data_IF_148520744577
#
_entry.id   IF_148520744577
#
_cell.length_a   1.000
_cell.length_b   1.000
_cell.length_c   1.000
_cell.angle_alpha   90.00
_cell.angle_beta   90.00
_cell.angle_gamma   90.00
#
_symmetry.space_group_name_H-M   'P 1'
#
loop_
_entity.id
_entity.type
_entity.pdbx_description
1 polymer ?
#
# COMPACT_ATOMS: atom_id res chain seq x y z
N UNK A 1 18.44 -14.12 -51.54
CA UNK A 1 18.69 -13.43 -50.28
C UNK A 1 20.22 -14.42 -49.74
N UNK A 2 20.87 -13.77 -49.18
CA UNK A 2 22.58 -14.12 -48.46
C UNK A 2 22.12 -15.12 -47.74
N UNK A 3 22.46 -16.72 -47.98
CA UNK A 3 22.12 -17.69 -47.15
C UNK A 3 23.44 -18.18 -46.86
N UNK A 4 23.35 -16.92 -45.50
CA UNK A 4 24.79 -17.01 -44.67
C UNK A 4 24.23 -17.52 -42.59
N UNK A 5 24.60 -17.19 -42.28
CA UNK A 5 24.48 -17.43 -40.76
C UNK A 5 25.09 -15.95 -40.52
N UNK A 6 23.97 -14.97 -40.32
CA UNK A 6 23.70 -13.85 -39.90
C UNK A 6 25.07 -13.32 -38.16
N UNK A 7 25.93 -13.38 -38.24
CA UNK A 7 26.83 -13.27 -37.26
C UNK A 7 26.79 -11.43 -36.62
N UNK A 8 26.09 -11.82 -35.50
CA UNK A 8 26.28 -9.94 -34.78
C UNK A 8 27.43 -9.79 -34.18
N UNK A 9 28.55 -8.71 -35.06
CA UNK A 9 29.48 -9.00 -34.63
C UNK A 9 29.61 -7.58 -33.65
N UNK A 10 30.44 -7.67 -32.59
CA UNK A 10 30.55 -6.76 -31.18
C UNK A 10 30.70 -5.93 -31.52
N UNK A 11 31.23 -4.73 -32.55
CA UNK A 11 31.12 -3.54 -33.60
C UNK A 11 29.45 -3.09 -34.09
N UNK A 12 28.96 -4.20 -34.50
CA UNK A 12 27.40 -3.81 -35.15
C UNK A 12 26.52 -4.25 -33.53
N UNK A 13 26.52 -4.44 -32.92
CA UNK A 13 25.96 -4.29 -31.45
C UNK A 13 26.39 -2.51 -30.80
N UNK A 14 27.11 -2.51 -30.87
CA UNK A 14 27.61 -0.94 -30.84
C UNK A 14 27.13 0.10 -31.46
N UNK A 15 27.30 -0.03 -32.55
CA UNK A 15 26.54 0.66 -33.32
C UNK A 15 25.21 0.92 -33.49
N UNK A 16 24.50 -0.44 -33.16
CA UNK A 16 22.90 -0.14 -32.76
C UNK A 16 22.43 0.55 -31.82
N UNK A 17 23.38 0.19 -30.66
CA UNK A 17 22.84 0.77 -29.04
C UNK A 17 23.38 2.55 -29.32
N UNK A 18 24.31 2.71 -29.89
CA UNK A 18 24.30 4.45 -30.23
C UNK A 18 23.09 4.67 -30.77
N UNK A 19 23.05 3.65 -32.22
CA UNK A 19 21.80 4.71 -33.08
C UNK A 19 20.47 4.78 -32.10
N UNK A 20 20.00 4.21 -31.09
CA UNK A 20 18.75 3.65 -30.81
C UNK A 20 18.87 4.37 -29.28
N UNK A 21 20.30 4.97 -28.66
CA UNK A 21 20.50 5.81 -27.49
C UNK A 21 19.87 6.66 -27.47
N UNK A 22 18.68 7.67 -26.59
CA UNK A 22 17.67 8.84 -26.80
C UNK A 22 16.79 9.08 -27.95
N UNK A 23 17.08 8.22 -28.82
CA UNK A 23 15.53 8.06 -29.64
C UNK A 23 14.21 7.67 -29.25
N UNK A 24 13.37 8.85 -28.94
CA UNK A 24 12.24 9.06 -28.29
C UNK A 24 11.24 8.50 -29.63
N UNK A 25 10.16 7.51 -29.53
CA UNK A 25 8.97 7.30 -30.02
C UNK A 25 8.03 8.17 -30.04
N UNK A 26 7.09 8.40 -31.06
CA UNK A 26 6.50 9.46 -31.80
C UNK A 26 5.13 9.13 -30.67
N UNK A 27 4.31 10.10 -30.28
CA UNK A 27 3.42 10.04 -29.52
C UNK A 27 2.28 8.93 -29.80
N UNK A 28 2.13 8.77 -30.98
CA UNK A 28 1.23 8.42 -32.31
C UNK A 28 1.87 6.68 -31.62
N UNK A 29 3.10 6.22 -32.48
CA UNK A 29 3.02 4.96 -31.84
C UNK A 29 3.34 4.69 -30.46
N UNK A 30 3.59 5.43 -29.87
CA UNK A 30 3.44 5.07 -28.09
C UNK A 30 2.01 4.76 -27.84
N UNK A 31 0.94 5.93 -28.16
CA UNK A 31 -0.54 5.27 -28.29
C UNK A 31 -1.10 4.03 -28.40
N UNK A 32 -0.55 3.61 -29.90
CA UNK A 32 -0.95 2.60 -30.41
C UNK A 32 -0.52 1.12 -29.64
N UNK A 33 0.84 1.13 -29.47
CA UNK A 33 1.41 0.37 -28.52
C UNK A 33 0.82 0.15 -27.14
N UNK A 34 1.02 1.39 -26.43
CA UNK A 34 -0.21 1.34 -24.99
C UNK A 34 -1.36 0.51 -25.55
N UNK A 35 -2.34 1.13 -26.36
CA UNK A 35 -3.62 0.46 -26.42
C UNK A 35 -3.56 -1.25 -27.03
N UNK A 36 -2.46 -2.08 -27.99
CA UNK A 36 -2.34 -3.24 -27.95
C UNK A 36 -2.31 -4.12 -26.26
N UNK A 37 -1.75 -3.16 -25.69
CA UNK A 37 -1.27 -3.94 -24.22
C UNK A 37 -2.03 -4.06 -22.96
N UNK A 38 -2.85 -2.66 -23.33
CA UNK A 38 -3.97 -2.92 -22.46
C UNK A 38 -4.68 -3.69 -22.27
N UNK A 39 -4.89 -4.18 -20.64
CA UNK A 39 -5.81 -5.15 -19.94
C UNK A 39 -5.05 -6.67 -20.76
N UNK A 40 -4.12 -6.58 -20.66
CA UNK A 40 -3.38 -8.07 -21.11
C UNK A 40 -2.60 -8.22 -20.59
N UNK A 41 -2.97 -9.54 -19.54
CA UNK A 41 -2.75 -10.45 -18.21
C UNK A 41 -2.28 -11.70 -18.80
N UNK A 42 -1.32 -12.08 -18.23
CA UNK A 42 -0.52 -13.02 -17.77
C UNK A 42 -1.36 -14.33 -17.77
N UNK A 43 -1.47 -15.28 -18.15
CA UNK A 43 -2.29 -16.71 -17.67
C UNK A 43 -1.26 -17.19 -16.70
N UNK A 44 -2.53 -17.89 -15.68
CA UNK A 44 -1.77 -18.25 -13.70
C UNK A 44 -0.57 -19.05 -14.36
N UNK A 45 -0.69 -20.35 -15.50
CA UNK A 45 0.09 -21.48 -15.71
C UNK A 45 1.66 -20.02 -16.27
N UNK A 46 1.55 -18.89 -16.82
CA UNK A 46 2.31 -18.24 -17.13
C UNK A 46 3.37 -17.71 -15.78
N UNK A 47 2.22 -17.04 -14.86
CA UNK A 47 2.70 -16.43 -13.88
C UNK A 47 3.40 -17.46 -13.03
N UNK A 48 3.06 -18.54 -12.74
CA UNK A 48 3.26 -19.78 -11.81
C UNK A 48 5.19 -20.56 -12.74
N UNK A 49 4.84 -20.50 -13.89
CA UNK A 49 6.28 -20.47 -14.01
C UNK A 49 7.62 -19.47 -13.93
N UNK A 50 7.33 -18.52 -13.63
CA UNK A 50 7.84 -16.87 -13.88
C UNK A 50 8.07 -17.19 -12.34
N UNK A 51 7.34 -17.27 -11.33
CA UNK A 51 7.31 -17.41 -10.08
C UNK A 51 8.57 -18.41 -9.49
N UNK A 52 8.78 -19.62 -10.53
CA UNK A 52 9.47 -20.73 -10.16
C UNK A 52 10.24 -20.62 -10.81
N UNK A 53 10.13 -19.80 -12.25
CA UNK A 53 11.70 -19.51 -12.07
C UNK A 53 12.43 -18.84 -11.34
N UNK A 54 11.85 -17.89 -10.36
CA UNK A 54 12.75 -16.98 -9.74
C UNK A 54 12.55 -17.20 -8.06
N UNK A 55 12.41 -18.20 -7.86
CA UNK A 55 12.26 -18.68 -6.33
C UNK A 55 13.42 -19.17 -5.95
N UNK A 56 13.81 -18.68 -4.64
CA UNK A 56 14.98 -19.01 -4.52
C UNK A 56 16.30 -18.21 -4.74
N UNK A 57 15.77 -17.24 -6.07
CA UNK A 57 17.20 -16.15 -6.48
C UNK A 57 17.17 -15.15 -5.49
N UNK A 58 18.55 -14.98 -5.50
CA UNK A 58 18.54 -13.63 -3.93
C UNK A 58 19.66 -12.92 -4.95
N UNK A 59 19.53 -11.42 -4.86
CA UNK A 59 21.09 -10.74 -5.37
C UNK A 59 21.81 -10.42 -4.43
N UNK A 60 22.86 -11.17 -5.00
CA UNK A 60 24.13 -10.68 -4.63
C UNK A 60 24.83 -9.73 -3.58
N UNK A 61 25.50 -9.58 -2.81
CA UNK A 61 25.48 -8.61 -1.62
C UNK A 61 26.64 -7.48 -2.58
N UNK A 62 27.49 -7.76 -3.66
CA UNK A 62 27.98 -6.77 -4.52
C UNK A 62 26.63 -6.18 -5.55
N UNK A 63 26.25 -6.74 -6.41
CA UNK A 63 25.38 -6.42 -7.32
C UNK A 63 23.94 -5.57 -6.39
N UNK A 64 23.50 -5.79 -4.84
CA UNK A 64 22.65 -5.06 -4.15
C UNK A 64 23.04 -3.57 -3.79
N UNK A 65 25.16 -3.73 -3.12
CA UNK A 65 25.50 -2.52 -3.34
C UNK A 65 25.84 -1.88 -4.19
N UNK A 66 25.66 -1.93 -5.42
CA UNK A 66 25.65 -1.39 -6.74
C UNK A 66 24.50 -0.45 -7.21
N UNK A 67 23.22 -1.57 -7.07
CA UNK A 67 21.94 -0.61 -6.81
C UNK A 67 21.48 0.26 -5.95
N UNK A 68 22.25 0.11 -4.64
CA UNK A 68 22.04 0.92 -3.61
C UNK A 68 22.83 2.04 -4.16
N UNK A 69 23.81 1.91 -4.50
CA UNK A 69 25.21 3.22 -4.86
C UNK A 69 24.55 4.14 -5.94
N UNK A 70 24.03 3.24 -6.86
CA UNK A 70 23.62 4.16 -8.22
C UNK A 70 22.48 5.14 -7.91
N UNK A 71 21.58 4.45 -6.71
CA UNK A 71 19.89 5.56 -5.97
C UNK A 71 20.64 6.17 -4.84
N UNK A 72 21.40 6.13 -4.01
CA UNK A 72 22.57 6.95 -3.19
C UNK A 72 22.02 8.27 -3.56
N UNK A 73 21.49 9.32 -2.95
CA UNK A 73 21.45 10.43 -2.63
C UNK A 73 20.68 11.20 -4.28
N UNK A 74 19.70 10.45 -4.66
CA UNK A 74 19.09 10.75 -5.84
C UNK A 74 18.16 11.61 -4.76
N UNK A 75 17.70 12.72 -5.38
CA UNK A 75 16.66 13.61 -5.15
C UNK A 75 15.27 13.22 -5.59
N UNK A 76 13.90 13.25 -5.54
CA UNK A 76 12.93 12.87 -6.46
C UNK A 76 12.20 14.41 -6.49
N UNK A 77 12.22 15.04 -7.89
CA UNK A 77 11.74 16.10 -7.96
C UNK A 77 10.51 16.68 -7.11
N UNK A 78 10.24 17.46 -7.07
CA UNK A 78 8.98 18.20 -5.96
C UNK A 78 7.53 17.66 -7.09
N UNK A 79 7.98 17.94 -8.39
CA UNK A 79 6.71 17.42 -9.45
C UNK A 79 7.03 16.07 -9.62
N UNK A 80 7.08 15.40 -9.33
CA UNK A 80 7.63 13.74 -9.01
C UNK A 80 6.98 13.44 -7.92
N UNK A 81 6.88 14.04 -6.69
CA UNK A 81 6.35 13.72 -5.50
C UNK A 81 5.04 13.97 -5.24
N UNK A 82 4.83 14.93 -5.89
CA UNK A 82 2.95 15.78 -5.99
C UNK A 82 2.75 14.74 -7.17
N UNK A 83 3.08 14.10 -8.12
CA UNK A 83 1.96 13.35 -9.23
C UNK A 83 2.58 12.04 -8.60
N UNK A 84 2.95 11.34 -7.97
CA UNK A 84 3.46 10.04 -6.27
C UNK A 84 2.02 10.24 -5.63
N UNK A 85 2.17 11.43 -5.00
CA UNK A 85 1.17 11.48 -4.27
C UNK A 85 -0.22 11.44 -4.68
N UNK A 86 -0.64 12.39 -5.59
CA UNK A 86 -1.71 12.33 -6.71
C UNK A 86 -2.55 10.71 -6.24
N UNK A 87 -1.46 9.86 -7.11
CA UNK A 87 -1.57 8.67 -7.29
C UNK A 87 -1.89 7.59 -6.27
N UNK A 88 -1.58 8.26 -5.12
CA UNK A 88 -1.85 7.27 -3.73
C UNK A 88 -3.10 7.90 -3.33
N UNK A 89 -3.63 8.37 -3.13
CA UNK A 89 -4.66 9.36 -2.67
C UNK A 89 -6.49 8.82 -3.36
N UNK A 90 -7.04 8.51 -2.30
CA UNK A 90 -8.57 8.08 -2.03
C UNK A 90 -8.31 6.67 -3.08
N UNK A 91 -9.41 6.81 -3.97
CA UNK A 91 -10.06 5.69 -4.80
C UNK A 91 -8.96 5.34 -6.06
N UNK A 92 -8.25 6.21 -6.17
CA UNK A 92 -6.57 5.56 -6.68
C UNK A 92 -5.69 5.19 -6.77
N UNK A 93 -5.85 4.79 -5.27
CA UNK A 93 -4.69 4.06 -4.15
C UNK A 93 -4.72 2.42 -4.52
N UNK A 94 -3.76 2.45 -5.02
CA UNK A 94 -3.92 0.57 -5.91
C UNK A 94 -4.60 -0.45 -5.10
N UNK A 95 -4.42 -0.71 -3.28
CA UNK A 95 -5.21 -1.01 -2.24
C UNK A 95 -6.42 -0.64 -2.03
N UNK A 96 -6.79 0.47 -2.86
CA UNK A 96 -8.37 1.06 -2.73
C UNK A 96 -9.31 -0.18 -2.54
N UNK A 97 -10.16 -0.64 -1.58
CA UNK A 97 -11.30 -1.81 -1.49
C UNK A 97 -12.44 -1.34 -1.79
N UNK A 98 -12.84 -0.02 -2.31
CA UNK A 98 -14.12 0.03 -2.58
C UNK A 98 -15.03 0.95 -0.96
N UNK A 99 -14.26 1.42 -0.53
CA UNK A 99 -14.85 2.42 0.91
C UNK A 99 -14.95 1.73 1.76
N UNK A 100 -14.68 0.24 1.83
CA UNK A 100 -14.37 -0.79 3.15
C UNK A 100 -13.26 -0.15 3.78
N UNK A 101 -13.55 0.37 5.48
CA UNK A 101 -12.81 0.37 6.07
C UNK A 101 -12.33 -1.02 7.12
N UNK A 102 -11.26 -1.11 6.92
CA UNK A 102 -10.51 -2.44 8.05
C UNK A 102 -10.49 -1.72 8.93
N UNK A 103 -10.68 -2.78 10.08
CA UNK A 103 -10.39 -2.49 12.05
C UNK A 103 -9.46 -1.75 12.24
N UNK A 104 -7.80 -1.72 11.54
CA UNK A 104 -7.00 -1.34 12.05
C UNK A 104 -7.42 0.28 11.43
N UNK A 105 -7.11 0.30 10.01
CA UNK A 105 -7.73 1.57 9.41
C UNK A 105 -8.37 2.76 10.52
N UNK A 106 -9.77 2.12 10.90
CA UNK A 106 -10.11 2.82 11.60
C UNK A 106 -9.66 3.21 12.93
N UNK A 107 -8.55 2.60 13.16
CA UNK A 107 -8.44 2.68 14.88
C UNK A 107 -7.14 3.87 14.43
N UNK A 108 -6.41 3.60 13.16
CA UNK A 108 -5.18 4.86 12.89
C UNK A 108 -6.07 6.06 12.79
N UNK A 109 -7.17 5.51 11.90
CA UNK A 109 -7.83 7.05 11.79
C UNK A 109 -7.96 8.15 13.15
N UNK A 110 -8.81 7.07 14.02
CA UNK A 110 -9.43 7.63 15.46
C UNK A 110 -8.11 8.14 16.08
N UNK A 111 -7.17 7.51 16.30
CA UNK A 111 -5.65 7.48 16.99
C UNK A 111 -5.15 8.96 16.56
N UNK A 112 -5.57 9.00 15.08
CA UNK A 112 -4.48 10.29 14.34
C UNK A 112 -5.69 12.20 15.29
N UNK A 113 -7.11 11.56 14.86
CA UNK A 113 -7.98 12.34 14.52
C UNK A 113 -8.54 13.05 16.30
N UNK A 114 -8.82 11.91 16.54
CA UNK A 114 -9.49 11.72 18.10
C UNK A 114 -8.37 11.86 19.41
N UNK A 115 -9.08 12.93 20.40
CA UNK A 115 -8.00 13.12 21.76
C UNK A 115 -8.80 12.02 22.35
N UNK A 116 -7.41 11.24 23.03
CA UNK A 116 -7.48 10.69 24.12
C UNK A 116 -7.80 11.10 25.30
N UNK A 117 -9.23 10.84 26.37
CA UNK A 117 -9.55 11.50 27.11
C UNK A 117 -8.98 10.65 28.73
N UNK A 118 -8.40 11.53 29.45
CA UNK A 118 -7.85 11.32 30.89
C UNK A 118 -8.86 10.35 31.81
N UNK A 119 -10.12 10.68 31.12
CA UNK A 119 -10.96 10.01 32.15
C UNK A 119 -11.82 8.84 30.97
N UNK A 120 -12.29 7.54 31.40
CA UNK A 120 -13.02 6.96 30.78
C UNK A 120 -14.82 7.31 30.73
N UNK A 121 -15.16 7.81 29.34
CA UNK A 121 -16.17 8.52 28.89
C UNK A 121 -17.51 7.60 29.66
N UNK A 122 -17.70 6.74 30.25
CA UNK A 122 -19.03 5.57 30.88
C UNK A 122 -18.69 6.07 32.44
N UNK A 123 -17.81 5.80 33.26
CA UNK A 123 -17.21 5.95 34.31
C UNK A 123 -17.12 7.11 34.79
N UNK A 124 -16.51 7.58 34.10
CA UNK A 124 -16.03 9.26 34.92
C UNK A 124 -14.42 8.99 35.34
N UNK A 125 -14.08 7.67 35.35
CA UNK A 125 -12.78 7.58 36.14
C UNK A 125 -11.85 7.76 35.56
N UNK A 126 -10.05 7.73 35.78
CA UNK A 126 -9.04 8.19 35.12
C UNK A 126 -8.57 6.59 34.67
N UNK A 127 -7.47 6.42 33.67
CA UNK A 127 -6.89 4.80 33.86
C UNK A 127 -6.58 4.62 35.22
N UNK A 128 -6.42 3.54 35.23
CA UNK A 128 -5.36 2.82 36.93
C UNK A 128 -5.56 3.40 38.10
N UNK A 129 -6.86 3.22 37.98
CA UNK A 129 -7.76 3.71 39.61
C UNK A 129 -8.32 2.01 40.21
N UNK A 130 -8.28 1.11 39.66
CA UNK A 130 -8.12 0.18 40.26
C UNK A 130 -7.51 -0.74 39.57
N UNK A 131 -7.34 -2.38 39.73
CA UNK A 131 -6.33 -3.52 39.37
C UNK A 131 -7.13 -3.84 38.40
N UNK A 132 -8.12 -3.83 37.69
CA UNK A 132 -9.17 -4.06 36.89
C UNK A 132 -9.66 -3.03 35.63
N UNK A 133 -9.77 -1.89 35.95
CA UNK A 133 -9.13 -0.40 35.32
C UNK A 133 -7.81 0.23 35.09
N UNK A 134 -7.11 -0.79 34.50
CA UNK A 134 -5.60 -0.71 33.87
C UNK A 134 -5.74 -0.15 32.30
N UNK A 135 -6.48 -0.39 31.55
CA UNK A 135 -6.28 -0.25 30.56
C UNK A 135 -7.64 0.68 29.74
N UNK A 136 -6.96 1.61 29.22
CA UNK A 136 -8.20 2.18 28.35
C UNK A 136 -8.53 1.89 26.78
N UNK A 137 -9.50 1.46 26.04
CA UNK A 137 -9.74 1.70 24.93
C UNK A 137 -10.87 2.66 23.89
N UNK A 138 -10.30 2.97 22.45
CA UNK A 138 -11.14 2.92 21.06
C UNK A 138 -12.42 2.00 21.41
N UNK A 139 -13.31 2.28 21.71
CA UNK A 139 -14.89 1.64 21.05
C UNK A 139 -16.08 2.08 20.89
N UNK A 140 -16.43 1.24 19.27
CA UNK A 140 -17.82 1.79 19.02
C UNK A 140 -19.08 2.00 19.70
N UNK A 141 -19.49 2.83 19.41
CA UNK A 141 -21.12 2.10 20.60
C UNK A 141 -22.10 1.62 19.63
N UNK A 142 -22.18 1.33 18.70
CA UNK A 142 -23.18 1.25 17.40
C UNK A 142 -23.02 -0.21 16.81
N UNK A 143 -21.63 -1.10 17.09
CA UNK A 143 -20.81 -2.75 16.36
C UNK A 143 -20.53 -2.68 14.99
N UNK A 144 -20.39 -0.84 14.63
CA UNK A 144 -20.33 -0.84 13.47
C UNK A 144 -18.83 0.39 13.04
N UNK A 145 -17.91 0.15 12.49
CA UNK A 145 -16.83 0.36 11.91
C UNK A 145 -17.17 1.73 10.99
N UNK A 146 -17.28 2.81 11.80
CA UNK A 146 -18.32 3.95 10.86
C UNK A 146 -16.82 5.48 11.33
N UNK A 147 -16.96 6.13 10.49
CA UNK A 147 -15.90 7.57 10.98
C UNK A 147 -16.78 8.53 11.75
N UNK A 148 -17.24 8.47 12.24
CA UNK A 148 -18.39 9.29 13.02
C UNK A 148 -17.92 9.59 14.35
N UNK A 149 -17.68 10.55 14.85
CA UNK A 149 -16.80 10.58 16.55
C UNK A 149 -18.12 10.36 17.59
N UNK A 150 -19.25 10.75 17.11
CA UNK A 150 -20.48 9.97 18.08
C UNK A 150 -20.58 8.22 18.47
N UNK A 151 -19.63 7.83 17.09
CA UNK A 151 -20.25 6.84 17.64
C UNK A 151 -18.52 5.95 18.51
N UNK A 152 -17.91 6.44 18.73
CA UNK A 152 -16.51 5.99 19.60
C UNK A 152 -17.08 6.73 20.75
N UNK A 153 -15.88 5.77 21.43
CA UNK A 153 -16.17 6.25 22.97
C UNK A 153 -14.24 5.73 23.97
N UNK A 154 -13.91 6.48 24.50
CA UNK A 154 -12.66 6.47 24.92
C UNK A 154 -13.09 6.19 26.24
N UNK A 155 -12.88 4.38 26.67
CA UNK A 155 -13.59 3.64 27.69
C UNK A 155 -12.47 2.65 28.13
N UNK A 156 -12.53 1.93 29.75
CA UNK A 156 -12.05 1.11 30.36
C UNK A 156 -12.24 -0.09 29.60
N UNK A 157 -11.62 -1.64 29.31
CA UNK A 157 -11.91 -2.67 28.76
C UNK A 157 -13.06 -3.23 29.16
N UNK A 158 -13.73 -3.05 30.85
CA UNK A 158 -14.34 -4.00 31.34
C UNK A 158 -15.35 -3.03 31.48
N UNK A 159 -15.49 -1.80 31.03
CA UNK A 159 -16.81 -0.61 30.92
C UNK A 159 -17.15 -0.90 29.60
N UNK A 160 -16.17 -1.15 28.19
CA UNK A 160 -16.52 -1.82 27.17
C UNK A 160 -17.38 -2.80 27.18
N UNK A 161 -17.46 -3.65 27.29
CA UNK A 161 -17.82 -5.29 27.92
C UNK A 161 -19.13 -5.03 28.91
N UNK A 162 -19.49 -3.96 30.05
CA UNK A 162 -20.75 -4.10 30.44
C UNK A 162 -21.44 -3.08 29.54
N UNK A 163 -21.15 -2.43 28.71
CA UNK A 163 -21.77 -1.60 27.72
C UNK A 163 -22.41 -2.31 26.42
N UNK A 164 -21.32 -3.22 25.79
CA UNK A 164 -21.95 -3.78 24.81
C UNK A 164 -22.78 -4.97 24.78
N UNK A 165 -22.83 -5.60 26.34
CA UNK A 165 -23.90 -6.39 27.01
C UNK A 165 -24.43 -6.08 27.21
N UNK A 166 -25.25 -4.42 28.09
CA UNK A 166 -26.46 -3.68 28.43
C UNK A 166 -27.03 -3.51 26.65
N UNK A 167 -26.58 -3.18 26.14
CA UNK A 167 -27.04 -3.23 24.83
C UNK A 167 -27.20 -3.50 23.40
N UNK A 168 -26.93 -5.07 23.99
CA UNK A 168 -26.91 -5.78 22.61
C UNK A 168 -26.24 -5.98 21.23
N UNK A 169 -24.82 -5.18 21.42
CA UNK A 169 -24.04 -4.76 20.26
C UNK A 169 -23.63 -6.28 20.24
N UNK A 170 -23.47 -6.07 19.01
CA UNK A 170 -22.63 -6.82 18.18
C UNK A 170 -21.69 -6.32 17.17
N UNK A 171 -20.48 -6.55 17.32
CA UNK A 171 -19.26 -5.72 16.48
C UNK A 171 -18.95 -6.82 14.90
N UNK A 172 -19.58 -6.17 13.79
CA UNK A 172 -19.64 -6.22 12.59
C UNK A 172 -18.28 -6.48 11.92
N UNK A 173 -17.34 -7.70 11.67
CA UNK A 173 -16.11 -7.47 10.98
C UNK A 173 -15.07 -7.12 11.73
N UNK A 174 -14.74 -8.25 13.07
CA UNK A 174 -13.12 -8.14 13.78
C UNK A 174 -12.99 -9.57 13.07
#
# INVERSE_FOLDING_TARGET
MPSGVYIKTEEHRKNLSRALTGRKVSDKTRKKQSEVHKGKHHSDKTKKKIGDGNRGKSVSDKTRRKIGNIHRGKIVSEETKIKISESMKGDKHPNWKGGVAFYNTIHDWIKKYFIKLRLCEICNLPEHYDKKHNMMEWSNKTGKLIRDRNNWQYVHISCHKKYDFKNDIIHEGI
#
